data_IF_695574022507
#
_entry.id   IF_695574022507
#
_cell.length_a   1.000
_cell.length_b   1.000
_cell.length_c   1.000
_cell.angle_alpha   90.00
_cell.angle_beta   90.00
_cell.angle_gamma   90.00
#
_symmetry.space_group_name_H-M   'P 1'
#
loop_
_entity.id
_entity.type
_entity.pdbx_description
1 polymer ?
#
# COMPACT_ATOMS: atom_id res chain seq x y z
N UNK A 1 9.00 -13.48 20.17
CA UNK A 1 9.17 -12.32 19.22
C UNK A 1 8.13 -12.79 18.19
N UNK A 2 7.10 -12.59 17.93
CA UNK A 2 5.69 -13.28 16.97
C UNK A 2 6.55 -12.74 15.72
N UNK A 3 6.15 -13.88 15.02
CA UNK A 3 6.90 -13.88 13.61
C UNK A 3 5.37 -12.88 12.85
N UNK A 4 6.04 -11.83 11.87
CA UNK A 4 5.46 -11.22 11.20
C UNK A 4 4.46 -12.25 9.63
N UNK A 5 3.83 -12.24 10.34
CA UNK A 5 3.05 -13.04 9.10
C UNK A 5 2.59 -12.44 7.98
N UNK A 6 3.14 -12.15 6.58
CA UNK A 6 3.26 -11.54 5.58
C UNK A 6 1.30 -11.43 4.92
N UNK A 7 1.36 -12.84 4.72
CA UNK A 7 -0.15 -12.87 4.76
C UNK A 7 -1.25 -12.42 5.09
N UNK A 8 -0.93 -11.72 6.52
CA UNK A 8 -2.13 -10.61 7.71
C UNK A 8 -1.45 -9.73 7.33
N UNK A 9 -0.47 -9.48 6.60
CA UNK A 9 0.37 -7.59 6.38
C UNK A 9 -0.64 -7.43 5.51
N UNK A 10 -0.87 -8.07 4.42
CA UNK A 10 -1.27 -7.59 2.88
C UNK A 10 -2.96 -7.83 3.01
N UNK A 11 -3.62 -9.03 3.72
CA UNK A 11 -4.57 -9.10 4.06
C UNK A 11 -5.21 -7.53 4.61
N UNK A 12 -4.54 -7.04 5.58
CA UNK A 12 -5.23 -5.72 6.60
C UNK A 12 -5.06 -4.61 5.81
N UNK A 13 -3.96 -4.59 4.68
CA UNK A 13 -4.13 -3.63 3.56
C UNK A 13 -4.98 -3.24 2.57
N UNK A 14 -5.41 -4.33 2.14
CA UNK A 14 -6.20 -4.76 1.33
C UNK A 14 -7.83 -4.33 1.87
N UNK A 15 -7.99 -4.40 3.02
CA UNK A 15 -9.40 -4.22 3.86
C UNK A 15 -9.16 -2.96 4.01
N UNK A 16 -8.15 -1.88 4.42
CA UNK A 16 -8.41 -0.84 4.55
C UNK A 16 -8.31 0.14 3.15
N UNK A 17 -7.48 -0.71 2.18
CA UNK A 17 -8.10 -0.27 0.60
C UNK A 17 -9.61 -0.38 0.42
N UNK A 18 -10.06 -1.18 0.52
CA UNK A 18 -11.75 -1.56 0.74
C UNK A 18 -12.69 -0.50 1.51
N UNK A 19 -12.05 -0.63 2.75
CA UNK A 19 -12.91 0.29 3.66
C UNK A 19 -12.58 2.10 3.05
N UNK A 20 -11.61 2.34 2.85
CA UNK A 20 -11.37 3.53 2.08
C UNK A 20 -11.68 4.15 0.81
N UNK A 21 -12.59 2.71 -0.57
CA UNK A 21 -13.26 2.96 -1.00
C UNK A 21 -14.75 3.25 -0.66
N UNK A 22 -14.98 2.65 0.28
CA UNK A 22 -16.35 2.67 0.34
C UNK A 22 -16.58 3.97 1.23
N UNK A 23 -15.94 4.56 1.74
CA UNK A 23 -16.25 5.85 2.61
C UNK A 23 -15.51 6.47 1.63
N UNK A 24 -14.82 6.90 1.16
CA UNK A 24 -14.22 8.19 0.18
C UNK A 24 -14.36 7.90 -1.30
N UNK A 25 -14.65 7.09 -1.67
CA UNK A 25 -14.91 6.44 -2.97
C UNK A 25 -13.52 6.26 -3.86
N UNK A 26 -13.69 5.96 -5.20
CA UNK A 26 -12.42 5.99 -5.58
C UNK A 26 -11.63 6.91 -6.74
N UNK A 27 -10.63 7.28 -5.21
CA UNK A 27 -9.59 8.87 -5.40
C UNK A 27 -8.32 8.36 -5.73
N UNK A 28 -8.05 8.86 -6.10
CA UNK A 28 -6.23 9.53 -6.13
C UNK A 28 -5.48 9.90 -4.17
N UNK A 29 -5.43 8.93 -3.85
CA UNK A 29 -5.34 8.81 -2.63
C UNK A 29 -4.18 7.99 -2.04
N UNK A 30 -3.35 7.58 -0.77
CA UNK A 30 -2.39 6.92 -0.05
C UNK A 30 -3.06 5.51 -0.56
N UNK A 31 -4.14 4.85 0.22
CA UNK A 31 -5.12 3.68 -0.46
C UNK A 31 -4.59 3.44 -1.37
N UNK A 32 -5.50 4.07 -2.23
CA UNK A 32 -4.99 3.72 -3.68
C UNK A 32 -3.73 3.22 -4.50
N UNK A 33 -2.67 3.95 -3.61
CA UNK A 33 -1.32 3.93 -4.19
C UNK A 33 -0.79 2.38 -3.52
N UNK A 34 -1.20 2.42 -2.98
CA UNK A 34 -1.03 1.00 -1.97
C UNK A 34 -1.44 -0.79 -2.92
N UNK A 35 -2.88 -0.26 -2.69
CA UNK A 35 -3.08 -1.22 -3.65
C UNK A 35 -2.72 -1.32 -4.90
N UNK A 36 -2.10 -0.07 -5.49
CA UNK A 36 -1.57 -0.54 -6.92
C UNK A 36 -0.37 -1.02 -7.13
N UNK A 37 0.71 -1.19 -5.42
CA UNK A 37 1.49 -1.55 -5.43
C UNK A 37 1.57 -2.75 -5.65
N UNK A 38 0.56 -3.35 -4.37
CA UNK A 38 0.53 -5.00 -4.27
C UNK A 38 -0.10 -5.59 -5.85
N UNK A 39 -1.08 -5.15 -6.75
CA UNK A 39 -1.32 -5.08 -8.23
C UNK A 39 0.13 -5.48 -8.76
N UNK A 40 0.99 -4.89 -8.72
CA UNK A 40 2.12 -4.58 -9.58
C UNK A 40 3.32 -6.04 -8.65
N UNK A 41 2.83 -6.41 -7.73
CA UNK A 41 3.60 -7.14 -7.06
C UNK A 41 4.84 -6.76 -6.46
N UNK A 42 4.50 -5.46 -5.70
CA UNK A 42 5.53 -4.92 -4.77
C UNK A 42 5.05 -4.59 -3.60
N UNK A 43 5.64 -4.31 -2.38
CA UNK A 43 5.65 -4.11 -1.10
C UNK A 43 5.86 -2.17 -0.88
N UNK A 44 4.53 -1.86 -0.29
CA UNK A 44 4.70 -0.75 0.30
C UNK A 44 5.61 -0.15 1.10
N UNK A 45 6.60 0.40 1.69
CA UNK A 45 7.95 -0.13 2.51
C UNK A 45 7.54 1.50 3.21
N UNK A 46 7.28 2.79 2.57
CA UNK A 46 6.84 3.95 3.31
C UNK A 46 6.87 4.80 2.05
N UNK A 47 7.13 6.13 3.25
CA UNK A 47 6.63 7.67 2.09
C UNK A 47 7.85 8.34 2.51
N UNK A 48 8.77 9.04 1.24
CA UNK A 48 9.02 10.05 0.55
C UNK A 48 9.06 11.47 0.94
N UNK A 49 9.15 12.47 1.58
CA UNK A 49 8.41 13.70 1.70
C UNK A 49 7.28 14.03 2.24
N UNK A 50 6.96 15.56 2.28
CA UNK A 50 5.60 15.91 3.37
C UNK A 50 4.60 15.22 2.47
N UNK A 51 3.74 14.53 2.87
CA UNK A 51 2.25 14.03 2.93
C UNK A 51 1.53 15.44 2.52
N UNK A 52 0.34 15.45 1.30
CA UNK A 52 0.10 14.71 0.58
C UNK A 52 0.90 14.90 -0.78
N UNK A 53 1.87 15.60 -0.83
CA UNK A 53 2.94 16.11 -1.90
C UNK A 53 4.19 14.95 -2.15
N UNK A 54 4.36 13.93 -1.20
CA UNK A 54 5.63 13.15 -1.19
C UNK A 54 5.66 11.90 -2.55
N UNK A 55 6.43 10.95 -2.38
CA UNK A 55 6.30 9.95 -2.85
C UNK A 55 6.18 8.00 -2.09
N UNK A 56 5.53 7.82 -2.54
CA UNK A 56 5.42 6.42 -1.65
C UNK A 56 6.75 5.67 -2.21
N UNK A 57 7.04 4.99 -1.00
CA UNK A 57 8.55 3.94 -1.42
C UNK A 57 8.20 2.82 -1.73
N UNK A 58 8.50 1.95 -2.45
CA UNK A 58 8.14 0.74 -2.71
C UNK A 58 9.22 -0.49 -3.18
N UNK A 59 9.43 -1.42 -2.57
CA UNK A 59 10.00 -2.74 -3.21
C UNK A 59 9.93 -3.18 -3.87
N UNK A 60 10.18 -3.93 -5.14
CA UNK A 60 9.99 -4.56 -6.60
C UNK A 60 10.74 -5.61 -6.55
N UNK A 61 10.54 -6.67 -6.62
CA UNK A 61 11.23 -7.94 -6.16
C UNK A 61 12.02 -8.20 -8.02
N UNK A 62 11.00 -7.48 -9.07
CA UNK A 62 11.68 -7.91 -10.31
C UNK A 62 12.08 -6.71 -11.12
N UNK A 63 12.57 -5.64 -10.36
CA UNK A 63 13.73 -4.43 -10.87
C UNK A 63 14.18 -5.12 -11.19
N UNK A 64 15.13 -4.82 -12.03
CA UNK A 64 16.39 -5.06 -12.25
C UNK A 64 17.53 -3.76 -11.90
#
# INVERSE_FOLDING_TARGET
MDHINILEEVERDLEMCALNRLVNGKVDNFYEKVFKVYKMGGWPCGWKGEYPKGKMIVYLPNEK
#
